data_IF_497688206456
#
_entry.id   IF_497688206456
#
_cell.length_a   1.000
_cell.length_b   1.000
_cell.length_c   1.000
_cell.angle_alpha   90.00
_cell.angle_beta   90.00
_cell.angle_gamma   90.00
#
_symmetry.space_group_name_H-M   'P 1'
#
loop_
_entity.id
_entity.type
_entity.pdbx_description
1 polymer ?
#
# COMPACT_ATOMS: atom_id res chain seq x y z
N UNK A 1 21.19 12.03 -13.65
CA UNK A 1 20.95 13.34 -11.70
C UNK A 1 20.42 13.98 -12.14
N UNK A 2 18.82 14.54 -12.10
CA UNK A 2 18.37 15.64 -12.66
C UNK A 2 17.87 16.30 -11.28
N UNK A 3 18.24 17.18 -10.74
CA UNK A 3 17.62 17.99 -9.51
C UNK A 3 16.81 18.78 -10.51
N UNK A 4 15.24 18.41 -10.04
CA UNK A 4 14.40 19.04 -10.56
C UNK A 4 14.13 20.90 -9.69
N UNK A 5 13.94 21.84 -9.85
CA UNK A 5 13.71 22.99 -9.23
C UNK A 5 13.25 22.69 -8.10
N UNK A 6 13.65 23.38 -6.38
CA UNK A 6 12.79 22.98 -5.67
C UNK A 6 12.18 24.29 -4.95
N UNK A 7 10.87 23.77 -5.41
CA UNK A 7 9.33 24.63 -4.89
C UNK A 7 9.63 25.08 -3.22
N UNK A 8 9.67 26.06 -2.86
CA UNK A 8 9.50 26.34 -1.49
C UNK A 8 8.69 25.21 -0.74
N UNK A 9 9.01 24.66 0.32
CA UNK A 9 8.41 24.21 1.49
C UNK A 9 7.60 24.82 2.22
N UNK A 10 6.21 24.53 1.50
CA UNK A 10 5.29 25.51 2.48
C UNK A 10 4.96 24.65 3.63
N UNK A 11 5.41 25.20 4.52
CA UNK A 11 5.10 24.24 5.83
C UNK A 11 4.07 24.61 6.35
N UNK A 12 3.10 25.57 5.95
CA UNK A 12 1.45 25.85 6.10
C UNK A 12 0.44 24.05 5.32
N UNK A 13 0.94 23.18 5.38
CA UNK A 13 0.48 22.30 4.29
C UNK A 13 0.70 21.25 4.86
N UNK A 14 2.04 20.71 6.16
CA UNK A 14 2.23 20.06 6.75
C UNK A 14 1.02 19.89 8.55
N UNK A 15 0.66 20.60 8.47
CA UNK A 15 -0.75 20.18 9.57
C UNK A 15 -1.49 19.73 9.13
N UNK A 16 -2.10 19.65 7.63
CA UNK A 16 -3.15 19.48 7.17
C UNK A 16 -2.72 17.58 6.04
N UNK A 17 -1.58 17.68 6.12
CA UNK A 17 -1.53 15.89 5.35
C UNK A 17 -1.76 15.17 5.97
N UNK A 18 -2.38 14.04 4.76
CA UNK A 18 -3.04 13.12 5.70
C UNK A 18 -2.04 11.94 6.16
N UNK A 19 -1.36 11.78 7.24
CA UNK A 19 -0.03 11.22 7.22
C UNK A 19 -0.68 9.58 7.88
N UNK A 20 -1.73 9.93 7.97
CA UNK A 20 -2.56 8.59 8.48
C UNK A 20 -3.05 7.05 7.39
N UNK A 21 -3.53 7.99 6.24
CA UNK A 21 -4.07 7.88 5.14
C UNK A 21 -3.13 7.53 3.90
N UNK A 22 -1.82 7.82 3.61
CA UNK A 22 -1.02 7.62 2.91
C UNK A 22 -1.44 7.18 1.48
N UNK A 23 -2.20 6.50 1.28
CA UNK A 23 -2.31 5.11 0.35
C UNK A 23 -1.35 4.41 -0.08
N UNK A 24 -0.28 4.56 0.36
CA UNK A 24 0.80 3.77 0.38
C UNK A 24 1.85 3.03 1.12
N UNK A 25 2.86 2.00 1.01
CA UNK A 25 3.44 1.21 1.91
C UNK A 25 4.91 1.41 1.63
N UNK A 26 6.14 1.53 2.69
CA UNK A 26 7.33 1.22 2.26
C UNK A 26 7.33 -0.10 1.93
N UNK A 27 8.43 -0.75 0.55
CA UNK A 27 8.39 -1.48 -0.51
C UNK A 27 9.34 -2.37 0.55
N UNK A 28 9.28 -2.13 1.79
CA UNK A 28 10.41 -3.58 2.31
C UNK A 28 9.52 -4.87 2.81
N UNK A 29 7.93 -4.55 2.78
CA UNK A 29 7.06 -6.10 2.72
C UNK A 29 6.22 -5.90 1.87
N UNK A 30 5.23 -6.33 2.38
CA UNK A 30 3.60 -6.33 1.58
C UNK A 30 2.25 -6.13 2.74
N UNK A 31 1.34 -5.70 2.52
CA UNK A 31 0.27 -5.37 3.35
C UNK A 31 -0.97 -5.75 2.57
N UNK A 32 -2.04 -6.61 3.64
CA UNK A 32 -3.05 -6.83 2.84
C UNK A 32 -3.72 -6.30 3.76
N UNK A 33 -5.48 -5.38 3.73
CA UNK A 33 -6.40 -5.26 4.12
C UNK A 33 -7.64 -6.39 4.84
N UNK A 34 -8.13 -6.88 5.83
CA UNK A 34 -8.64 -7.72 5.70
C UNK A 34 -10.23 -7.77 6.30
N UNK A 35 -11.23 -8.20 5.55
CA UNK A 35 -12.53 -7.87 6.81
C UNK A 35 -12.50 -9.10 7.80
N UNK A 36 -13.60 -8.69 8.40
CA UNK A 36 -13.63 -9.52 9.78
C UNK A 36 -13.89 -11.15 9.73
N UNK A 37 -13.96 -11.70 8.48
CA UNK A 37 -14.27 -13.18 7.88
C UNK A 37 -12.99 -13.24 7.58
N UNK A 38 -11.69 -12.50 7.65
CA UNK A 38 -10.39 -12.99 6.46
C UNK A 38 -10.44 -13.09 5.22
N UNK A 39 -11.61 -11.95 4.53
CA UNK A 39 -11.47 -11.86 3.23
C UNK A 39 -10.22 -10.29 2.61
N UNK A 40 -9.08 -10.66 1.74
CA UNK A 40 -8.77 -9.85 1.24
C UNK A 40 -10.09 -8.62 1.18
N UNK A 41 -9.49 -7.05 1.39
CA UNK A 41 -10.34 -6.04 0.74
C UNK A 41 -9.31 -5.58 0.12
N UNK A 42 -8.05 -5.54 0.49
CA UNK A 42 -6.94 -4.54 -0.40
C UNK A 42 -5.41 -5.15 -0.31
N UNK A 43 -4.63 -5.07 -1.48
CA UNK A 43 -3.55 -5.70 -1.44
C UNK A 43 -2.48 -4.41 -1.81
N UNK A 44 -1.13 -4.35 -1.20
CA UNK A 44 -0.19 -3.55 -1.81
C UNK A 44 -0.04 -4.12 -2.85
N UNK A 45 0.33 -2.98 -4.23
CA UNK A 45 1.20 -3.37 -5.45
C UNK A 45 2.05 -4.04 -5.62
N UNK A 46 2.77 -4.36 -4.28
CA UNK A 46 3.76 -4.93 -4.33
C UNK A 46 3.88 -6.40 -4.00
N UNK A 47 2.22 -7.26 -3.63
CA UNK A 47 1.65 -8.32 -3.48
C UNK A 47 3.16 -9.49 -4.20
N UNK A 48 2.87 -9.42 -5.37
CA UNK A 48 3.98 -10.76 -6.39
C UNK A 48 5.06 -10.65 -5.99
N UNK A 49 5.86 -9.36 -5.63
CA UNK A 49 7.30 -10.07 -5.16
C UNK A 49 7.34 -10.82 -4.36
N UNK A 50 6.59 -11.11 -3.20
CA UNK A 50 6.28 -11.82 -2.08
C UNK A 50 6.12 -12.72 -2.15
N UNK A 51 4.59 -13.02 -2.76
CA UNK A 51 3.60 -14.24 -2.74
C UNK A 51 3.29 -14.70 -4.02
N UNK A 52 4.29 -14.51 -5.28
CA UNK A 52 3.80 -14.32 -6.63
C UNK A 52 2.25 -14.42 -7.00
N UNK A 53 0.91 -13.52 -6.34
CA UNK A 53 -0.13 -13.65 -6.49
C UNK A 53 -0.46 -12.04 -6.78
N UNK A 54 -0.59 -11.36 -7.52
CA UNK A 54 -0.91 -9.93 -8.09
C UNK A 54 -1.98 -9.61 -7.67
N UNK A 55 -2.12 -8.22 -7.24
CA UNK A 55 -2.42 -7.89 -6.08
C UNK A 55 -4.31 -7.19 -6.44
N UNK A 56 -4.56 -7.01 -7.68
CA UNK A 56 -5.89 -7.24 -8.79
C UNK A 56 -6.48 -8.46 -8.37
N UNK A 57 -5.40 -9.50 -8.22
CA UNK A 57 -6.43 -10.92 -8.21
C UNK A 57 -6.39 -11.17 -6.82
N UNK A 58 -5.71 -10.81 -5.54
CA UNK A 58 -5.89 -10.97 -4.30
C UNK A 58 -7.32 -10.39 -3.46
N UNK A 59 -8.15 -9.38 -4.22
CA UNK A 59 -9.23 -8.73 -3.37
C UNK A 59 -10.53 -9.87 -3.65
N UNK A 60 -11.32 -10.17 -2.32
CA UNK A 60 -12.18 -11.01 -2.23
C UNK A 60 -11.91 -12.21 -1.90
N UNK A 61 -10.79 -12.35 -2.08
CA UNK A 61 -10.34 -14.04 -1.78
C UNK A 61 -9.62 -14.06 -0.28
N UNK A 62 -10.33 -15.63 0.69
CA UNK A 62 -9.75 -15.78 1.45
C UNK A 62 -8.18 -15.58 2.44
N UNK A 63 -8.31 -15.22 3.63
CA UNK A 63 -6.55 -14.52 3.35
C UNK A 63 -5.80 -16.47 3.55
N UNK A 64 -6.18 -17.43 3.92
CA UNK A 64 -5.24 -18.51 3.51
C UNK A 64 -4.88 -18.86 2.19
N UNK A 65 -6.15 -18.60 1.05
CA UNK A 65 -5.63 -18.32 -0.27
C UNK A 65 -4.76 -17.90 -0.73
N UNK A 66 -4.61 -16.84 -0.50
CA UNK A 66 -3.25 -15.65 -0.72
C UNK A 66 -2.32 -15.88 -0.05
N UNK A 67 -1.54 -16.64 1.07
CA UNK A 67 -0.24 -16.98 1.65
C UNK A 67 -0.04 -18.14 2.09
N UNK A 68 -1.05 -18.96 1.44
CA UNK A 68 -0.78 -20.81 1.56
C UNK A 68 -0.62 -20.60 3.17
#
# INVERSE_FOLDING_TARGET
MKTGPSVPLDLSSCDKEPIRTPGSIQPHGFMLTLSPALQVLQASANLSRWLGVDAAAAGGRPLAEVIG
#
